data_IF_787535179012
#
_entry.id   IF_787535179012
#
_cell.length_a   1.000
_cell.length_b   1.000
_cell.length_c   1.000
_cell.angle_alpha   90.00
_cell.angle_beta   90.00
_cell.angle_gamma   90.00
#
_symmetry.space_group_name_H-M   'P 1'
#
loop_
_entity.id
_entity.type
_entity.pdbx_description
1 polymer ?
#
# COMPACT_ATOMS: atom_id res chain seq x y z
N UNK A 1 22.43 11.91 33.91
CA UNK A 1 20.52 12.07 33.78
C UNK A 1 20.33 12.98 32.11
N UNK A 2 21.00 14.02 31.77
CA UNK A 2 20.76 15.03 30.57
C UNK A 2 21.82 14.38 29.66
N UNK A 3 22.41 13.37 29.87
CA UNK A 3 23.65 13.11 28.80
C UNK A 3 22.70 12.30 27.88
N UNK A 4 22.18 10.94 29.39
CA UNK A 4 21.81 10.06 28.65
C UNK A 4 20.74 10.16 27.49
N UNK A 5 19.28 11.37 27.92
CA UNK A 5 18.99 12.25 27.17
C UNK A 5 18.87 12.88 25.76
N UNK A 6 19.98 13.07 25.95
CA UNK A 6 20.99 13.85 24.46
C UNK A 6 21.80 12.73 23.73
N UNK A 7 22.21 11.67 23.92
CA UNK A 7 22.32 10.67 23.55
C UNK A 7 21.59 9.98 22.99
N UNK A 8 20.21 9.86 23.74
CA UNK A 8 19.11 9.00 23.05
C UNK A 8 18.01 9.74 21.75
N UNK A 9 18.30 11.22 21.57
CA UNK A 9 17.74 12.38 21.20
C UNK A 9 18.49 12.29 19.52
N UNK A 10 20.00 12.08 19.93
CA UNK A 10 20.95 11.68 18.86
C UNK A 10 20.92 10.16 17.62
N UNK A 11 20.36 9.63 18.44
CA UNK A 11 20.09 7.81 17.84
C UNK A 11 19.10 8.22 17.51
N UNK A 12 18.05 8.13 18.05
CA UNK A 12 16.43 8.49 17.65
C UNK A 12 16.52 9.73 16.04
N UNK A 13 17.41 10.97 16.28
CA UNK A 13 17.43 11.53 15.19
C UNK A 13 18.10 10.49 13.84
N UNK A 14 18.79 9.98 14.26
CA UNK A 14 19.71 9.25 13.21
C UNK A 14 18.86 8.10 13.06
N UNK A 15 18.25 7.28 13.58
CA UNK A 15 17.61 6.41 13.02
C UNK A 15 16.48 6.45 12.11
N UNK A 16 15.67 7.89 12.56
CA UNK A 16 14.56 8.24 12.08
C UNK A 16 14.80 9.01 10.65
N UNK A 17 16.14 9.40 10.07
CA UNK A 17 16.94 10.02 9.21
C UNK A 17 17.25 8.66 8.31
N UNK A 18 17.58 7.65 8.90
CA UNK A 18 18.09 6.41 8.79
C UNK A 18 16.35 5.88 7.96
N UNK A 19 15.52 5.95 8.78
CA UNK A 19 14.59 5.09 7.97
C UNK A 19 13.79 6.02 6.65
N UNK A 20 13.52 7.42 6.34
CA UNK A 20 13.55 8.00 5.49
C UNK A 20 14.02 7.54 4.16
N UNK A 21 15.35 7.59 4.68
CA UNK A 21 16.08 7.35 3.59
C UNK A 21 15.88 5.76 2.99
N UNK A 22 15.64 4.90 4.12
CA UNK A 22 15.50 3.84 3.81
C UNK A 22 14.09 3.63 2.83
N UNK A 23 13.03 4.37 3.44
CA UNK A 23 12.08 4.26 3.02
C UNK A 23 12.13 5.00 1.12
N UNK A 24 13.06 6.04 1.12
CA UNK A 24 13.28 6.30 -0.08
C UNK A 24 13.94 5.53 -1.05
N UNK A 25 14.72 4.51 -0.51
CA UNK A 25 15.53 3.73 -1.19
C UNK A 25 14.48 2.45 -1.28
N UNK A 26 14.34 2.22 -0.68
CA UNK A 26 12.82 0.80 -0.92
C UNK A 26 11.80 1.53 -2.05
N UNK A 27 11.62 2.58 -2.29
CA UNK A 27 10.51 3.19 -3.16
C UNK A 27 11.35 2.93 -4.85
N UNK A 28 12.71 3.47 -4.49
CA UNK A 28 13.65 3.71 -5.76
C UNK A 28 14.48 2.32 -6.38
N UNK A 29 14.48 1.08 -5.75
CA UNK A 29 14.80 -0.15 -5.61
C UNK A 29 13.77 -0.73 -6.15
N UNK A 30 12.54 -0.35 -6.08
CA UNK A 30 11.49 -1.25 -5.86
C UNK A 30 10.71 -0.60 -7.61
N UNK A 31 11.20 0.57 -7.73
CA UNK A 31 10.98 0.84 -9.24
C UNK A 31 12.09 0.04 -10.19
N UNK A 32 13.12 0.13 -9.60
CA UNK A 32 14.80 -0.96 -10.52
C UNK A 32 14.07 -2.22 -10.74
N UNK A 33 13.52 -2.87 -9.69
CA UNK A 33 13.36 -4.35 -9.12
C UNK A 33 12.30 -5.13 -10.11
N UNK A 34 11.44 -4.39 -9.79
CA UNK A 34 10.20 -4.07 -10.52
C UNK A 34 9.80 -4.57 -11.96
N UNK A 35 10.00 -6.18 -12.85
CA UNK A 35 9.42 -6.18 -14.36
C UNK A 35 8.22 -5.10 -14.71
N UNK A 36 8.90 -4.08 -15.59
CA UNK A 36 8.34 -2.90 -16.39
C UNK A 36 8.24 -2.04 -15.62
N UNK A 37 8.81 -1.57 -14.72
CA UNK A 37 9.02 -0.06 -14.40
C UNK A 37 7.76 0.13 -13.60
N UNK A 38 6.46 -0.32 -13.14
CA UNK A 38 5.63 0.46 -12.59
C UNK A 38 5.35 0.48 -11.00
N UNK A 39 6.82 0.25 -10.50
CA UNK A 39 7.47 0.03 -9.31
C UNK A 39 6.65 -0.78 -7.94
N UNK A 40 6.93 -0.65 -6.83
CA UNK A 40 6.17 -0.83 -5.47
C UNK A 40 4.58 -0.74 -5.73
N UNK A 41 4.27 0.82 -5.66
CA UNK A 41 3.04 1.06 -5.51
C UNK A 41 1.75 0.26 -6.64
N UNK A 42 2.32 -0.32 -7.97
CA UNK A 42 1.18 -1.01 -8.86
C UNK A 42 1.22 -2.78 -8.00
N UNK A 43 1.94 -3.15 -7.24
CA UNK A 43 1.71 -4.72 -6.72
C UNK A 43 0.19 -4.93 -5.77
N UNK A 44 -0.29 -5.88 -6.18
CA UNK A 44 -2.10 -5.79 -5.92
C UNK A 44 -2.98 -5.49 -6.71
N UNK A 45 -2.09 -4.03 -7.86
CA UNK A 45 -3.48 -3.41 -8.77
C UNK A 45 -3.88 -4.70 -9.68
N UNK A 46 -3.20 -5.62 -10.19
CA UNK A 46 -3.98 -6.72 -10.99
C UNK A 46 -5.01 -7.69 -10.61
N UNK A 47 -5.25 -7.59 -8.63
CA UNK A 47 -6.75 -7.86 -8.21
C UNK A 47 -7.61 -7.04 -8.25
N UNK A 48 -7.33 -5.96 -8.11
CA UNK A 48 -8.22 -4.86 -8.41
C UNK A 48 -8.83 -4.43 -10.16
N UNK A 49 -7.69 -4.61 -11.14
CA UNK A 49 -7.99 -4.76 -12.16
C UNK A 49 -9.09 -5.74 -12.70
N UNK A 50 -9.09 -6.66 -12.09
CA UNK A 50 -10.22 -8.03 -12.25
C UNK A 50 -11.71 -7.23 -11.73
N UNK A 51 -11.62 -6.79 -10.54
CA UNK A 51 -13.32 -5.70 -10.18
C UNK A 51 -13.43 -4.74 -11.28
N UNK A 52 -12.34 -3.56 -11.69
CA UNK A 52 -12.23 -2.93 -12.56
C UNK A 52 -13.17 -3.22 -13.95
N UNK A 53 -12.44 -4.42 -14.26
CA UNK A 53 -12.75 -5.32 -15.75
C UNK A 53 -14.37 -5.75 -15.35
N UNK A 54 -14.59 -6.04 -14.27
CA UNK A 54 -16.23 -6.46 -14.12
C UNK A 54 -17.01 -5.37 -13.98
N UNK A 55 -16.93 -4.51 -13.59
CA UNK A 55 -17.30 -3.14 -13.39
C UNK A 55 -17.34 -1.98 -14.50
N UNK A 56 -16.54 -2.41 -15.28
CA UNK A 56 -16.35 -1.67 -16.76
C UNK A 56 -17.23 -0.89 -17.40
N UNK A 57 -18.59 -1.65 -17.52
CA UNK A 57 -19.94 -0.73 -18.39
C UNK A 57 -20.30 0.26 -17.21
N UNK A 58 -20.29 0.25 -16.36
CA UNK A 58 -20.92 1.22 -15.05
C UNK A 58 -19.88 2.26 -14.56
N UNK A 59 -18.26 1.87 -14.85
CA UNK A 59 -17.21 2.77 -14.19
C UNK A 59 -17.22 3.70 -15.53
N UNK A 60 -17.54 3.12 -16.96
CA UNK A 60 -17.88 4.20 -18.17
C UNK A 60 -18.45 4.99 -18.00
N UNK A 61 -19.50 5.10 -17.34
CA UNK A 61 -20.88 5.45 -17.64
C UNK A 61 -20.51 6.69 -16.23
N UNK A 62 -20.09 6.52 -15.37
CA UNK A 62 -19.54 7.24 -13.88
C UNK A 62 -18.33 8.15 -14.66
N UNK A 63 -17.46 7.51 -15.13
CA UNK A 63 -16.01 8.60 -14.92
C UNK A 63 -15.75 8.43 -16.26
N UNK A 64 -16.43 8.28 -17.19
CA UNK A 64 -16.01 8.15 -18.68
C UNK A 64 -15.08 7.18 -19.56
N UNK A 65 -14.40 7.43 -20.56
CA UNK A 65 -13.40 5.95 -21.08
C UNK A 65 -12.13 6.42 -20.55
N UNK A 66 -11.79 7.45 -19.55
CA UNK A 66 -10.27 7.29 -19.32
C UNK A 66 -10.64 6.54 -17.56
N UNK A 67 -11.38 5.81 -17.36
CA UNK A 67 -11.48 5.27 -16.23
C UNK A 67 -11.01 4.53 -15.15
N UNK A 68 -10.03 3.67 -15.95
CA UNK A 68 -9.15 3.09 -15.86
C UNK A 68 -7.76 3.93 -15.12
N UNK A 69 -7.62 4.79 -16.03
CA UNK A 69 -6.58 5.47 -15.44
C UNK A 69 -6.49 6.43 -14.32
N UNK A 70 -8.13 7.07 -14.04
CA UNK A 70 -8.33 7.72 -12.94
C UNK A 70 -8.43 7.01 -11.76
N UNK A 71 -8.52 5.80 -11.94
CA UNK A 71 -8.48 4.59 -10.65
C UNK A 71 -7.38 4.10 -10.50
N UNK A 72 -6.49 3.63 -11.57
CA UNK A 72 -4.93 3.37 -11.18
C UNK A 72 -4.23 4.67 -10.54
N UNK A 73 -4.60 5.80 -10.87
CA UNK A 73 -4.03 7.26 -10.10
C UNK A 73 -4.37 6.99 -8.71
N UNK A 74 -5.96 7.03 -8.44
CA UNK A 74 -6.36 7.13 -7.02
C UNK A 74 -5.53 5.47 -6.81
N UNK A 75 -5.52 4.45 -7.03
CA UNK A 75 -4.80 3.57 -6.30
C UNK A 75 -3.44 3.90 -5.97
N UNK A 76 -2.45 4.84 -6.85
CA UNK A 76 -1.16 4.94 -6.87
C UNK A 76 -1.26 6.02 -5.76
N UNK A 77 -2.29 6.84 -5.35
CA UNK A 77 -2.20 7.55 -4.27
C UNK A 77 -3.31 7.68 -3.16
N UNK A 78 -4.32 7.00 -2.82
CA UNK A 78 -4.97 6.72 -1.83
C UNK A 78 -5.20 5.25 -1.49
N UNK A 79 -4.53 4.42 -1.92
CA UNK A 79 -4.55 2.98 -1.39
C UNK A 79 -4.82 2.64 0.01
N UNK A 80 -3.60 3.56 0.91
CA UNK A 80 -3.79 3.52 2.61
C UNK A 80 -4.40 4.00 3.44
N UNK A 81 -4.87 5.40 2.99
CA UNK A 81 -6.20 5.85 3.03
C UNK A 81 -7.62 5.80 2.64
N UNK A 82 -7.74 4.80 2.29
CA UNK A 82 -8.96 3.63 2.09
C UNK A 82 -10.03 4.89 0.94
N UNK A 83 -9.52 6.01 0.15
CA UNK A 83 -9.98 6.45 -0.74
C UNK A 83 -9.77 6.41 -2.23
N UNK A 84 -9.24 5.24 -2.52
CA UNK A 84 -9.31 4.38 -3.62
C UNK A 84 -10.33 3.10 -3.76
N UNK A 85 -10.75 2.86 -2.42
CA UNK A 85 -12.03 1.89 -2.46
C UNK A 85 -13.22 2.42 -2.60
N UNK A 86 -12.83 3.73 -1.72
CA UNK A 86 -14.13 4.63 -1.47
C UNK A 86 -14.77 5.53 -2.98
N UNK A 87 -13.50 6.02 -3.86
CA UNK A 87 -13.77 6.66 -5.22
C UNK A 87 -14.51 5.14 -6.01
N UNK A 88 -14.24 3.80 -5.92
CA UNK A 88 -14.18 3.02 -6.76
C UNK A 88 -16.04 2.62 -6.68
N UNK A 89 -16.17 2.37 -5.50
CA UNK A 89 -17.62 2.28 -4.87
C UNK A 89 -18.71 3.26 -5.35
N UNK A 90 -17.95 4.97 -5.36
CA UNK A 90 -18.77 5.95 -5.59
C UNK A 90 -19.00 5.62 -7.12
N UNK A 91 -17.55 5.67 -7.85
CA UNK A 91 -18.23 5.83 -9.27
C UNK A 91 -19.24 4.60 -9.51
N UNK A 92 -18.84 2.99 -8.88
CA UNK A 92 -19.75 1.88 -9.08
C UNK A 92 -21.80 2.33 -8.76
N UNK A 93 -21.96 2.95 -7.74
CA UNK A 93 -23.02 3.41 -7.25
C UNK A 93 -24.07 4.63 -8.48
N UNK A 94 -22.68 5.38 -8.87
CA UNK A 94 -23.32 6.17 -9.64
C UNK A 94 -23.60 5.95 -10.85
N UNK A 95 -22.65 4.79 -11.46
CA UNK A 95 -22.77 4.00 -12.97
C UNK A 95 -24.24 3.61 -12.71
N UNK A 96 -24.22 2.36 -11.66
CA UNK A 96 -25.80 1.44 -11.36
C UNK A 96 -26.59 2.73 -11.44
N UNK A 97 -26.88 3.52 -11.07
CA UNK A 97 -28.05 4.65 -11.13
C UNK A 97 -28.30 5.15 -12.53
N UNK A 98 -27.16 5.93 -13.21
CA UNK A 98 -27.31 6.16 -14.31
C UNK A 98 -27.85 4.87 -15.69
N UNK A 99 -27.11 3.78 -15.12
CA UNK A 99 -27.90 2.83 -15.82
C UNK A 99 -29.76 2.03 -15.43
N UNK A 100 -29.49 2.37 -14.22
CA UNK A 100 -31.16 1.92 -14.04
C UNK A 100 -31.92 2.93 -14.63
N UNK A 101 -31.50 4.28 -14.95
CA UNK A 101 -32.08 5.55 -15.37
C UNK A 101 -32.31 5.18 -16.88
N UNK A 102 -31.79 4.42 -17.99
CA UNK A 102 -31.61 4.27 -18.84
C UNK A 102 -32.47 2.54 -19.40
N UNK A 103 -32.24 1.87 -18.11
CA UNK A 103 -33.66 0.73 -18.19
C UNK A 103 -32.90 -0.09 -17.39
N UNK A 104 -33.95 -1.41 -16.84
CA UNK A 104 -33.65 -2.36 -15.99
C UNK A 104 -33.04 -3.62 -16.53
N UNK A 105 -33.26 -3.41 -17.68
CA UNK A 105 -32.47 -5.11 -18.50
C UNK A 105 -31.43 -4.89 -18.72
N UNK A 106 -30.34 -3.30 -18.37
CA UNK A 106 -28.91 -3.69 -18.83
C UNK A 106 -28.56 -4.05 -17.52
N UNK A 107 -29.00 -3.71 -16.46
CA UNK A 107 -29.30 -3.86 -14.70
C UNK A 107 -29.01 -5.75 -14.71
N UNK A 108 -29.70 -5.89 -15.27
CA UNK A 108 -30.42 -7.32 -15.26
C UNK A 108 -29.55 -8.63 -15.78
N UNK A 109 -28.25 -7.19 -17.31
CA UNK A 109 -27.61 -8.00 -18.06
C UNK A 109 -26.26 -8.34 -17.04
N UNK A 110 -25.96 -7.16 -16.34
CA UNK A 110 -24.35 -7.08 -15.43
C UNK A 110 -24.73 -8.28 -14.42
N UNK A 111 -25.93 -8.08 -13.59
CA UNK A 111 -26.05 -9.32 -12.51
C UNK A 111 -26.20 -10.44 -12.78
N UNK A 112 -26.72 -11.04 -13.71
CA UNK A 112 -26.27 -12.38 -14.70
C UNK A 112 -24.79 -12.42 -15.03
N UNK A 113 -23.71 -11.36 -15.88
CA UNK A 113 -22.71 -11.52 -15.63
C UNK A 113 -21.68 -11.56 -14.71
N UNK A 114 -22.52 -11.16 -13.43
CA UNK A 114 -21.97 -11.55 -12.06
C UNK A 114 -22.57 -13.07 -11.50
N UNK A 115 -23.25 -13.84 -12.19
CA UNK A 115 -23.11 -14.93 -11.90
C UNK A 115 -24.66 -14.42 -10.84
N UNK A 116 -25.47 -13.34 -10.70
CA UNK A 116 -26.34 -13.38 -9.36
C UNK A 116 -27.49 -14.45 -9.70
N UNK A 117 -27.64 -14.27 -8.83
CA UNK A 117 -29.84 -15.21 -9.45
C UNK A 117 -30.61 -14.18 -8.93
N UNK A 118 -30.99 -13.33 -9.82
CA UNK A 118 -31.85 -12.51 -9.92
C UNK A 118 -33.16 -11.91 -10.82
N UNK A 119 -34.20 -12.14 -10.00
CA UNK A 119 -35.47 -11.84 -10.45
C UNK A 119 -35.84 -10.52 -11.37
N UNK A 120 -35.99 -10.85 -12.90
CA UNK A 120 -35.47 -9.83 -13.99
C UNK A 120 -36.24 -8.26 -13.54
N UNK A 121 -36.01 -7.14 -13.38
CA UNK A 121 -36.37 -5.53 -13.14
C UNK A 121 -36.83 -5.48 -12.17
N UNK A 122 -36.27 -6.17 -10.97
CA UNK A 122 -37.15 -5.82 -9.45
C UNK A 122 -35.92 -4.66 -9.07
N UNK A 123 -36.02 -3.49 -8.34
CA UNK A 123 -35.26 -2.28 -7.64
C UNK A 123 -34.05 -3.39 -6.69
N UNK A 124 -34.64 -4.36 -6.31
CA UNK A 124 -33.35 -5.60 -5.58
C UNK A 124 -32.82 -5.90 -6.63
N UNK A 125 -32.52 -5.74 -7.72
CA UNK A 125 -31.52 -6.44 -8.65
C UNK A 125 -30.67 -5.64 -9.15
N UNK A 126 -30.59 -4.19 -8.65
CA UNK A 126 -29.71 -2.82 -8.92
C UNK A 126 -28.50 -2.88 -7.45
N UNK A 127 -29.70 -2.82 -5.72
CA UNK A 127 -29.07 -3.11 -4.95
C UNK A 127 -27.99 -4.36 -4.73
N UNK A 128 -28.43 -5.73 -4.97
CA UNK A 128 -27.70 -7.02 -4.82
C UNK A 128 -26.85 -6.73 -5.88
N UNK A 129 -26.85 -6.41 -6.90
CA UNK A 129 -25.66 -5.54 -7.86
C UNK A 129 -24.47 -4.83 -7.44
N UNK A 130 -25.11 -4.10 -6.82
CA UNK A 130 -24.27 -2.85 -5.84
C UNK A 130 -23.94 -3.14 -4.84
N UNK A 131 -24.11 -4.03 -3.76
CA UNK A 131 -23.58 -4.51 -2.64
C UNK A 131 -22.77 -5.85 -3.21
N UNK A 132 -22.91 -6.37 -4.06
CA UNK A 132 -21.88 -7.98 -4.41
C UNK A 132 -20.36 -6.88 -5.20
N UNK A 133 -20.53 -6.11 -6.31
CA UNK A 133 -19.37 -5.57 -6.31
C UNK A 133 -18.65 -4.28 -5.56
N UNK A 134 -19.32 -4.15 -4.31
CA UNK A 134 -18.93 -3.35 -2.98
C UNK A 134 -18.10 -4.60 -2.36
N UNK A 135 -18.74 -5.35 -1.67
CA UNK A 135 -18.35 -6.53 -1.72
C UNK A 135 -16.76 -7.22 -1.90
N UNK A 136 -16.76 -7.22 -3.13
CA UNK A 136 -16.15 -8.04 -4.05
C UNK A 136 -14.67 -6.88 -4.11
N UNK A 137 -15.12 -5.60 -4.25
CA UNK A 137 -13.82 -4.73 -4.34
C UNK A 137 -13.42 -4.59 -2.81
N UNK A 138 -14.04 -4.53 -1.65
CA UNK A 138 -13.48 -4.66 -0.19
C UNK A 138 -12.62 -6.02 -0.25
N UNK A 139 -13.00 -7.15 -0.69
CA UNK A 139 -11.54 -8.18 -0.95
C UNK A 139 -11.02 -8.21 -1.73
N UNK A 140 -11.08 -7.36 -2.93
CA UNK A 140 -9.85 -7.17 -3.28
C UNK A 140 -8.49 -6.33 -3.00
N UNK A 141 -9.02 -5.38 -2.39
CA UNK A 141 -8.39 -4.39 -1.51
C UNK A 141 -7.56 -4.60 -0.40
N UNK A 142 -8.36 -5.39 0.31
CA UNK A 142 -7.61 -6.14 0.99
C UNK A 142 -6.53 -7.32 0.79
N UNK A 143 -7.03 -7.98 -0.39
CA UNK A 143 -5.96 -8.78 -0.78
C UNK A 143 -4.69 -8.11 -1.47
N UNK A 144 -5.22 -6.80 -1.80
CA UNK A 144 -3.58 -6.17 -2.79
C UNK A 144 -3.14 -5.26 -1.61
N UNK A 145 -3.38 -4.90 -0.36
CA UNK A 145 -2.67 -4.49 0.78
C UNK A 145 -1.83 -5.70 1.59
N UNK A 146 -2.07 -6.84 1.08
CA UNK A 146 -1.18 -7.64 1.89
C UNK A 146 -0.16 -8.27 1.21
N UNK A 147 -0.58 -8.52 -0.71
CA UNK A 147 0.20 -8.73 -1.38
C UNK A 147 1.62 -7.58 -1.23
N UNK A 148 1.07 -6.11 -1.45
CA UNK A 148 2.20 -4.71 -1.41
C UNK A 148 2.85 -5.01 0.09
N UNK A 149 2.59 -5.39 1.30
CA UNK A 149 3.02 -5.48 2.38
C UNK A 149 3.84 -6.49 2.84
N UNK A 150 3.58 -7.88 1.73
CA UNK A 150 4.77 -8.41 1.86
C UNK A 150 5.85 -8.29 0.96
N UNK A 151 5.45 -7.70 -0.12
CA UNK A 151 6.37 -7.18 -1.29
C UNK A 151 7.31 -6.40 -0.65
N UNK A 152 6.87 -5.04 0.45
CA UNK A 152 7.64 -4.27 0.67
C UNK A 152 8.18 -4.49 2.16
N UNK A 153 7.78 -5.35 2.87
CA UNK A 153 8.63 -6.25 3.90
C UNK A 153 10.07 -6.81 3.19
N UNK A 154 10.03 -7.41 2.11
CA UNK A 154 10.79 -8.46 1.36
C UNK A 154 12.04 -7.68 0.66
N UNK A 155 11.32 -6.09 0.05
CA UNK A 155 12.44 -5.25 0.07
C UNK A 155 12.88 -4.80 0.70
N UNK A 156 12.12 -4.41 1.77
CA UNK A 156 13.13 -3.96 2.88
C UNK A 156 14.08 -4.70 3.46
N UNK A 157 13.48 -6.35 3.37
CA UNK A 157 14.79 -6.84 3.80
C UNK A 157 16.20 -7.17 2.86
N UNK A 158 15.67 -7.08 1.65
CA UNK A 158 16.36 -7.12 0.56
C UNK A 158 17.62 -5.93 0.96
N UNK A 159 17.10 -4.66 1.03
CA UNK A 159 17.80 -3.60 1.12
C UNK A 159 18.45 -3.53 2.43
N UNK A 160 17.89 -4.11 3.56
CA UNK A 160 18.67 -3.81 4.85
C UNK A 160 20.24 -5.39 4.73
N UNK A 161 19.78 -6.16 4.10
CA UNK A 161 20.99 -7.21 4.03
C UNK A 161 22.03 -6.53 2.81
N UNK A 162 21.71 -5.88 1.77
CA UNK A 162 22.50 -4.80 0.75
C UNK A 162 23.08 -3.68 1.72
N UNK A 163 22.85 -3.22 2.29
CA UNK A 163 23.63 -2.30 3.39
C UNK A 163 24.16 -2.73 4.54
N UNK A 164 24.03 -4.05 4.87
CA UNK A 164 24.78 -4.30 5.97
C UNK A 164 25.54 -5.04 5.33
N UNK A 165 25.84 -5.98 4.26
CA UNK A 165 26.87 -6.42 3.21
C UNK A 165 27.87 -4.94 2.71
N UNK A 166 27.22 -3.86 2.47
CA UNK A 166 28.17 -2.69 1.85
C UNK A 166 28.75 -2.54 2.66
N UNK A 167 28.09 -2.17 4.42
CA UNK A 167 28.93 -1.61 5.08
C UNK A 167 30.26 -2.78 6.03
N UNK A 168 29.47 -3.83 5.68
CA UNK A 168 30.82 -4.91 5.50
C UNK A 168 32.28 -5.34 5.01
N UNK A 169 32.23 -4.72 3.38
CA UNK A 169 32.99 -4.77 2.52
C UNK A 169 33.77 -2.83 3.14
N UNK A 170 32.63 -2.17 3.33
CA UNK A 170 34.02 -0.81 3.95
C UNK A 170 35.06 -1.21 4.71
N UNK A 171 34.44 -2.35 5.82
CA UNK A 171 35.30 -2.05 7.44
C UNK A 171 36.98 -1.99 6.79
N UNK A 172 37.84 -1.92 7.53
CA UNK A 172 39.33 -2.61 7.39
C UNK A 172 39.41 -4.15 7.73
N UNK A 173 40.33 -4.59 6.97
CA UNK A 173 40.27 -5.89 7.02
C UNK A 173 40.78 -6.60 8.52
N UNK A 174 41.47 -5.78 9.68
CA UNK A 174 41.25 -6.00 10.98
C UNK A 174 40.33 -5.92 11.66
N UNK A 175 38.98 -5.41 11.21
CA UNK A 175 37.58 -5.45 11.64
C UNK A 175 36.99 -6.61 11.06
N UNK A 176 36.94 -6.78 10.15
CA UNK A 176 36.19 -7.99 9.58
C UNK A 176 36.72 -9.46 10.02
N UNK A 177 37.82 -9.52 10.51
CA UNK A 177 38.33 -10.69 11.41
C UNK A 177 37.18 -10.95 12.57
N UNK A 178 37.11 -9.89 13.54
CA UNK A 178 36.05 -9.68 14.66
C UNK A 178 34.89 -9.75 14.29
N UNK A 179 34.17 -9.54 13.16
CA UNK A 179 32.68 -9.39 13.02
C UNK A 179 32.84 -9.79 11.37
N UNK A 180 32.88 -11.51 11.69
CA UNK A 180 32.07 -12.38 10.47
C UNK A 180 31.08 -12.08 9.50
N UNK A 181 31.07 -12.39 8.38
CA UNK A 181 30.37 -11.78 7.36
C UNK A 181 28.78 -12.56 7.96
N UNK A 182 28.74 -13.95 8.69
CA UNK A 182 27.39 -14.05 8.99
C UNK A 182 27.17 -13.12 10.47
N UNK A 183 27.14 -12.41 11.24
CA UNK A 183 26.96 -11.89 11.99
C UNK A 183 26.78 -10.39 11.32
N UNK A 184 27.25 -9.61 10.64
CA UNK A 184 26.94 -8.64 10.06
C UNK A 184 25.44 -8.96 8.95
N UNK A 185 25.01 -10.55 8.38
CA UNK A 185 23.94 -10.55 7.63
C UNK A 185 22.92 -10.56 8.76
N UNK A 186 22.98 -11.43 9.94
CA UNK A 186 22.06 -11.77 10.95
C UNK A 186 22.05 -10.17 11.60
N UNK A 187 22.82 -9.37 11.49
CA UNK A 187 22.64 -8.11 12.17
C UNK A 187 21.32 -7.37 10.93
N UNK A 188 22.01 -7.24 9.90
CA UNK A 188 20.90 -6.90 8.61
C UNK A 188 19.26 -7.77 8.77
N UNK A 189 19.39 -8.50 9.05
CA UNK A 189 18.31 -9.29 9.23
C UNK A 189 17.21 -9.31 10.20
N UNK A 190 17.87 -9.34 11.30
CA UNK A 190 16.80 -8.52 12.81
C UNK A 190 16.88 -7.19 12.49
N UNK A 191 17.49 -6.61 12.07
CA UNK A 191 17.33 -5.12 11.54
C UNK A 191 15.99 -4.25 11.15
N UNK A 192 15.32 -5.74 9.94
CA UNK A 192 14.33 -5.58 9.34
C UNK A 192 12.90 -5.62 10.15
N UNK A 193 12.86 -6.42 11.21
CA UNK A 193 11.26 -6.80 11.97
C UNK A 193 11.58 -5.31 12.55
N UNK A 194 12.91 -4.95 13.33
CA UNK A 194 12.71 -4.01 14.36
C UNK A 194 12.52 -2.25 13.98
N UNK A 195 12.66 -1.92 12.24
CA UNK A 195 11.93 -0.64 11.90
C UNK A 195 10.88 0.00 12.09
N UNK A 196 9.98 -1.41 12.11
CA UNK A 196 8.60 -0.71 12.81
C UNK A 196 8.07 0.02 13.88
N UNK A 197 9.09 -0.54 14.37
CA UNK A 197 9.18 -0.26 16.28
C UNK A 197 9.84 1.18 16.39
N UNK A 198 11.05 0.77 15.88
CA UNK A 198 11.89 2.28 15.67
C UNK A 198 10.89 3.10 15.38
N UNK A 199 10.14 3.14 14.35
CA UNK A 199 9.54 4.03 13.92
C UNK A 199 8.40 5.12 14.97
N UNK A 200 7.55 3.63 15.33
CA UNK A 200 6.93 4.26 16.27
C UNK A 200 7.42 4.69 17.89
N UNK A 201 8.20 4.89 18.05
CA UNK A 201 9.02 5.01 19.10
C UNK A 201 9.78 6.62 18.85
N UNK A 202 10.25 6.96 17.37
CA UNK A 202 10.49 7.64 17.10
C UNK A 202 9.06 8.80 16.95
N UNK A 203 8.08 8.57 16.66
CA UNK A 203 7.24 9.04 16.57
C UNK A 203 6.85 9.84 17.90
N UNK A 204 6.67 8.92 19.21
CA UNK A 204 6.54 8.57 20.18
C UNK A 204 6.73 10.21 21.37
N UNK A 205 8.18 9.84 20.71
CA UNK A 205 9.52 10.86 20.73
C UNK A 205 9.20 12.62 20.46
N UNK A 206 8.91 12.62 19.45
CA UNK A 206 8.36 13.74 18.43
C UNK A 206 6.96 14.35 19.24
N UNK A 207 6.00 13.58 19.03
CA UNK A 207 4.86 13.22 20.57
C UNK A 207 5.80 14.12 21.66
N UNK A 208 6.15 13.96 21.93
CA UNK A 208 6.54 14.34 23.50
C UNK A 208 7.31 15.62 23.64
N UNK A 209 8.03 15.74 22.48
CA UNK A 209 9.04 17.11 22.42
C UNK A 209 8.17 18.22 21.83
N UNK A 210 6.84 17.94 21.20
CA UNK A 210 6.05 19.00 20.98
C UNK A 210 4.95 19.15 21.49
N UNK A 211 5.05 18.50 22.63
CA UNK A 211 4.26 18.76 23.41
C UNK A 211 4.88 19.68 24.50
N UNK A 212 5.78 19.37 25.17
CA UNK A 212 6.48 20.40 25.99
C UNK A 212 6.83 22.05 25.16
N UNK A 213 6.79 22.09 24.07
CA UNK A 213 6.62 23.44 23.72
C UNK A 213 5.78 24.06 23.52
N UNK A 214 4.10 23.64 23.89
CA UNK A 214 2.94 24.09 24.20
C UNK A 214 2.52 24.01 25.50
N UNK A 215 3.12 23.99 26.70
CA UNK A 215 2.67 24.07 28.26
C UNK A 215 3.74 25.36 28.38
N UNK A 216 4.46 26.18 28.07
CA UNK A 216 5.20 26.98 28.94
C UNK A 216 5.08 28.44 28.21
#
# INVERSE_FOLDING_TARGET
MREWISMMGEVAGLAGLAGVTAAGLVDTLGKAVTPGGRGLPMRGFRAVERVIDHAAPVLRLALGEQYRQTLAEAYRDGRRSGDAPALLKLAIGQGLDRLEDSGTALVDDMARSLGLLVEPGARDTADQTRMALETETDAVFLLAESEYRTTARLLAGAVALLLSFGVWITLPADMRVEIPLVQAILTGLVAVPLAPVAKDIAKAIEGLRGGVVKGG
#
